data_IF_125223414702
#
_entry.id   IF_125223414702
#
_cell.length_a   1.000
_cell.length_b   1.000
_cell.length_c   1.000
_cell.angle_alpha   90.00
_cell.angle_beta   90.00
_cell.angle_gamma   90.00
#
_symmetry.space_group_name_H-M   'P 1'
#
loop_
_entity.id
_entity.type
_entity.pdbx_description
1 polymer ?
#
# COMPACT_ATOMS: atom_id res chain seq x y z
N UNK A 1 76.23 -6.20 13.00
CA UNK A 1 74.96 -6.62 11.89
C UNK A 1 73.90 -6.60 12.62
N UNK A 2 73.32 -4.99 12.13
CA UNK A 2 72.20 -5.08 12.34
C UNK A 2 70.62 -4.58 11.46
N UNK A 3 70.21 -5.94 12.40
CA UNK A 3 68.32 -5.71 11.39
C UNK A 3 67.83 -4.97 12.05
N UNK A 4 67.18 -3.77 11.01
CA UNK A 4 66.20 -3.19 10.79
C UNK A 4 64.77 -3.49 10.24
N UNK A 5 63.97 -3.76 11.66
CA UNK A 5 62.70 -4.19 11.22
C UNK A 5 61.91 -3.30 11.00
N UNK A 6 61.26 -2.73 9.88
CA UNK A 6 60.24 -2.25 9.15
C UNK A 6 58.52 -2.40 9.69
N UNK A 7 58.47 -2.28 11.01
CA UNK A 7 56.77 -2.05 11.02
C UNK A 7 55.69 -1.25 9.87
N UNK A 8 55.17 -1.95 8.96
CA UNK A 8 54.28 -1.85 8.52
C UNK A 8 52.93 -1.22 8.70
N UNK A 9 52.39 -0.03 9.35
CA UNK A 9 51.19 0.29 10.36
C UNK A 9 49.97 0.01 8.75
N UNK A 10 48.99 -1.07 8.45
CA UNK A 10 48.28 -0.78 7.75
C UNK A 10 46.88 -0.41 8.12
N UNK A 11 46.67 0.74 7.92
CA UNK A 11 45.43 1.50 8.14
C UNK A 11 44.72 1.36 7.61
N UNK A 12 43.60 0.47 8.46
CA UNK A 12 42.10 0.17 7.72
C UNK A 12 41.14 1.28 7.69
N UNK A 13 41.19 1.92 6.55
CA UNK A 13 40.28 3.05 6.27
C UNK A 13 38.18 2.25 6.05
N UNK A 14 37.52 2.76 7.00
CA UNK A 14 36.45 2.00 6.71
C UNK A 14 35.77 2.95 6.39
N UNK A 15 35.39 2.32 5.10
CA UNK A 15 34.15 3.51 4.01
C UNK A 15 33.06 3.41 4.78
N UNK A 16 32.35 4.46 5.67
CA UNK A 16 30.88 4.62 5.74
C UNK A 16 30.27 4.63 4.50
N UNK A 17 29.35 3.15 3.78
CA UNK A 17 28.69 3.74 3.28
C UNK A 17 27.39 4.07 3.91
N UNK A 18 27.22 5.55 3.72
CA UNK A 18 25.56 6.14 3.51
C UNK A 18 24.48 5.10 3.09
N UNK A 19 23.93 4.46 2.78
CA UNK A 19 22.98 3.97 2.06
C UNK A 19 21.84 5.14 1.83
N UNK A 20 22.22 5.61 0.90
CA UNK A 20 21.16 6.60 0.38
C UNK A 20 19.67 5.74 0.33
N UNK A 21 18.52 6.64 1.33
CA UNK A 21 17.15 6.71 2.15
C UNK A 21 17.03 5.93 0.55
N UNK A 22 15.71 4.80 0.07
CA UNK A 22 15.18 4.55 -0.78
C UNK A 22 14.19 6.02 -0.70
N UNK A 23 13.78 6.44 -1.37
CA UNK A 23 12.86 7.34 -1.68
C UNK A 23 11.83 6.51 -2.24
N UNK A 24 10.56 6.44 -1.34
CA UNK A 24 9.74 5.64 -1.61
C UNK A 24 8.75 6.15 -2.82
N UNK A 25 9.23 7.30 -3.33
CA UNK A 25 8.23 7.98 -4.08
C UNK A 25 8.20 9.40 -3.47
N UNK A 26 7.42 9.78 -4.75
CA UNK A 26 7.03 11.64 -3.74
C UNK A 26 6.04 11.35 -3.05
N UNK A 27 6.39 12.19 -1.96
CA UNK A 27 5.27 12.33 -0.85
C UNK A 27 4.13 12.81 -0.91
N UNK A 28 2.41 12.09 -0.41
CA UNK A 28 1.21 12.78 -0.80
C UNK A 28 0.75 12.34 -2.39
N UNK A 29 1.64 11.46 -3.07
CA UNK A 29 1.51 10.87 -4.19
C UNK A 29 1.34 9.22 -4.08
N UNK A 30 0.62 8.66 -4.97
CA UNK A 30 0.35 6.69 -4.92
C UNK A 30 -0.11 7.29 -6.67
N UNK A 31 0.50 5.77 -6.88
CA UNK A 31 0.22 5.33 -8.04
C UNK A 31 -1.01 4.39 -8.33
N UNK A 32 -2.01 4.67 -8.70
CA UNK A 32 -3.34 3.80 -9.82
C UNK A 32 -2.99 2.98 -10.24
N UNK A 33 -3.31 1.80 -10.71
CA UNK A 33 -2.76 0.81 -11.73
C UNK A 33 -4.43 -0.17 -11.89
N UNK A 34 -4.96 -0.27 -13.04
CA UNK A 34 -6.03 -0.71 -13.60
C UNK A 34 -5.76 -1.97 -14.77
N UNK A 35 -6.45 -3.55 -14.69
CA UNK A 35 -6.41 -4.37 -15.65
C UNK A 35 -7.64 -4.63 -15.76
N UNK A 36 -7.79 -4.31 -17.39
CA UNK A 36 -9.72 -4.56 -17.94
C UNK A 36 -9.50 -6.42 -18.09
N UNK A 37 -10.34 -6.32 -18.52
CA UNK A 37 -10.89 -7.65 -19.11
C UNK A 37 -10.81 -9.06 -17.88
N UNK A 38 -11.74 -8.14 -16.56
CA UNK A 38 -11.77 -9.16 -15.49
C UNK A 38 -13.35 -9.37 -15.39
N UNK A 39 -13.74 -10.66 -15.97
CA UNK A 39 -14.98 -11.45 -16.16
C UNK A 39 -15.67 -11.64 -14.69
N UNK A 40 -14.93 -12.55 -14.15
CA UNK A 40 -15.65 -13.13 -12.79
C UNK A 40 -15.42 -12.22 -11.69
N UNK A 41 -14.67 -10.88 -11.94
CA UNK A 41 -15.15 -9.95 -10.38
C UNK A 41 -14.71 -10.74 -9.36
N UNK A 42 -13.38 -11.19 -9.36
CA UNK A 42 -12.86 -11.87 -7.89
C UNK A 42 -11.56 -11.65 -7.92
N UNK A 43 -11.03 -11.29 -6.52
CA UNK A 43 -9.71 -11.07 -6.79
C UNK A 43 -8.26 -12.03 -7.11
N UNK A 44 -8.92 -13.36 -7.33
CA UNK A 44 -8.02 -14.46 -7.84
C UNK A 44 -8.06 -14.28 -9.62
N UNK A 45 -9.07 -13.99 -10.14
CA UNK A 45 -8.74 -13.74 -11.52
C UNK A 45 -8.06 -12.22 -12.12
N UNK A 46 -7.69 -11.53 -10.77
CA UNK A 46 -6.97 -10.26 -10.81
C UNK A 46 -5.70 -11.07 -10.59
N UNK A 47 -5.28 -11.70 -9.28
CA UNK A 47 -3.94 -12.03 -9.25
C UNK A 47 -3.23 -13.23 -10.12
N UNK A 48 -4.45 -13.92 -11.02
CA UNK A 48 -3.95 -15.07 -11.82
C UNK A 48 -4.05 -14.36 -13.34
N UNK A 49 -3.94 -12.82 -13.42
CA UNK A 49 -3.97 -11.98 -14.70
C UNK A 49 -2.90 -12.02 -15.09
N UNK A 50 -2.11 -12.55 -16.57
CA UNK A 50 -1.25 -12.83 -17.08
C UNK A 50 -0.33 -11.59 -16.82
N UNK A 51 -0.60 -10.57 -16.78
CA UNK A 51 0.21 -9.21 -16.85
C UNK A 51 0.05 -8.37 -15.24
N UNK A 52 0.00 -9.16 -14.30
CA UNK A 52 -0.98 -8.52 -13.26
C UNK A 52 0.70 -8.80 -12.51
N UNK A 53 1.48 -8.78 -11.36
CA UNK A 53 0.98 -6.57 -11.26
C UNK A 53 2.05 -6.27 -12.24
N UNK A 54 2.71 -6.22 -13.27
CA UNK A 54 3.58 -5.90 -13.34
C UNK A 54 3.53 -4.56 -14.49
N UNK A 55 2.12 -5.16 -15.52
CA UNK A 55 2.22 -4.41 -16.99
C UNK A 55 0.44 -4.21 -16.80
N UNK A 56 0.23 -3.14 -16.04
CA UNK A 56 -1.28 -2.77 -15.86
C UNK A 56 -1.70 -2.03 -17.35
N UNK A 57 -2.80 -2.00 -17.55
CA UNK A 57 -3.20 -1.24 -18.91
C UNK A 57 -3.34 0.12 -18.80
N UNK A 58 -3.30 0.60 -17.33
CA UNK A 58 -3.94 2.32 -16.84
C UNK A 58 -2.63 2.17 -15.75
N UNK A 59 -1.96 3.40 -15.79
CA UNK A 59 -1.44 4.18 -14.82
C UNK A 59 -1.88 5.81 -14.50
N UNK A 60 -2.50 5.80 -13.72
CA UNK A 60 -2.67 7.11 -12.97
C UNK A 60 -1.98 7.50 -11.66
N UNK A 61 -1.14 8.80 -11.19
CA UNK A 61 -1.30 9.32 -10.36
C UNK A 61 -1.87 9.72 -9.95
N UNK A 62 -2.51 9.50 -8.22
CA UNK A 62 -3.19 9.92 -7.12
C UNK A 62 -3.14 10.58 -5.84
N UNK A 63 -3.78 11.25 -5.53
CA UNK A 63 -3.35 12.54 -4.23
C UNK A 63 -4.05 11.67 -2.91
N UNK A 64 -4.83 10.46 -3.24
CA UNK A 64 -5.28 9.97 -1.78
C UNK A 64 -5.36 8.49 -1.88
N UNK A 65 -5.68 7.53 -1.07
CA UNK A 65 -5.32 6.08 -1.19
C UNK A 65 -7.39 5.65 -1.49
N UNK A 66 -7.89 6.52 -2.59
CA UNK A 66 -9.21 6.21 -3.61
C UNK A 66 -8.71 6.19 -5.08
N UNK A 67 -9.65 4.66 -5.56
CA UNK A 67 -9.90 4.29 -6.74
C UNK A 67 -11.22 5.72 -7.34
N UNK A 68 -10.15 5.86 -8.82
CA UNK A 68 -11.09 6.90 -9.63
C UNK A 68 -12.58 6.65 -9.38
N UNK A 69 -13.58 7.29 -9.20
CA UNK A 69 -15.14 6.95 -8.99
C UNK A 69 -15.55 6.90 -10.88
N UNK A 70 -16.45 5.42 -11.07
CA UNK A 70 -16.74 4.88 -12.33
C UNK A 70 -16.02 5.11 -13.45
N UNK A 71 -14.97 4.73 -13.23
CA UNK A 71 -13.64 4.48 -14.09
C UNK A 71 -14.03 3.81 -14.90
N UNK A 72 -14.43 2.22 -15.14
CA UNK A 72 -14.66 1.73 -15.97
C UNK A 72 -15.11 0.39 -15.66
N UNK A 73 -16.05 -0.70 -16.68
CA UNK A 73 -16.23 -2.06 -16.62
C UNK A 73 -15.24 -3.09 -16.63
N UNK A 74 -15.49 -4.50 -15.48
CA UNK A 74 -15.03 -5.33 -15.93
C UNK A 74 -13.35 -5.27 -15.71
N UNK A 75 -13.19 -4.33 -14.45
CA UNK A 75 -11.59 -3.79 -14.07
C UNK A 75 -11.26 -4.42 -12.78
N UNK A 76 -9.94 -4.56 -12.37
CA UNK A 76 -9.27 -4.58 -11.26
C UNK A 76 -7.99 -3.80 -11.04
N UNK A 77 -8.35 -3.05 -9.92
CA UNK A 77 -7.49 -2.12 -9.70
C UNK A 77 -6.56 -2.18 -8.79
N UNK A 78 -5.28 -1.89 -8.46
CA UNK A 78 -4.05 -1.50 -7.48
C UNK A 78 -3.77 -0.46 -7.03
N UNK A 79 -3.60 0.20 -5.69
CA UNK A 79 -3.08 1.20 -5.49
C UNK A 79 -2.00 0.79 -4.25
N UNK A 80 -1.00 0.58 -4.51
CA UNK A 80 0.51 0.59 -3.37
C UNK A 80 2.05 1.59 -3.34
N UNK A 81 1.92 1.57 -2.26
CA UNK A 81 2.70 2.37 -1.64
C UNK A 81 3.25 2.23 -0.41
N UNK A 82 3.67 3.36 0.52
CA UNK A 82 3.65 3.37 2.06
C UNK A 82 3.09 4.64 2.80
N UNK A 83 2.91 4.11 3.98
CA UNK A 83 2.25 5.14 4.67
C UNK A 83 3.35 5.22 6.17
N UNK A 84 3.15 6.40 6.40
CA UNK A 84 4.38 6.97 7.28
C UNK A 84 3.87 8.06 8.32
N UNK A 85 3.74 7.62 9.30
CA UNK A 85 3.26 9.02 10.42
C UNK A 85 4.26 9.29 11.15
N UNK A 86 3.81 10.63 11.72
CA UNK A 86 4.51 11.58 11.82
C UNK A 86 4.88 10.77 13.55
N UNK A 87 4.21 10.75 14.37
CA UNK A 87 4.11 10.41 15.78
C UNK A 87 3.63 8.93 15.86
N UNK A 88 4.44 8.11 16.93
CA UNK A 88 3.58 7.03 17.26
C UNK A 88 2.00 6.86 17.52
N UNK A 89 1.42 6.11 17.42
CA UNK A 89 -0.38 6.00 17.11
C UNK A 89 -0.72 4.57 16.77
N UNK A 90 -1.80 4.15 17.92
CA UNK A 90 -2.65 3.27 17.27
C UNK A 90 -3.83 3.62 16.56
N UNK A 91 -3.85 3.57 15.22
CA UNK A 91 -3.99 3.64 13.94
C UNK A 91 -5.41 2.25 13.64
N UNK A 92 -6.55 2.55 13.31
CA UNK A 92 -7.38 1.66 12.97
C UNK A 92 -7.91 2.21 11.25
N UNK A 93 -7.90 1.26 10.42
CA UNK A 93 -8.32 1.06 9.20
C UNK A 93 -9.78 1.18 8.84
N UNK A 94 -10.82 1.15 7.81
CA UNK A 94 -11.29 1.09 7.24
C UNK A 94 -11.49 0.98 5.67
N UNK A 95 -12.50 0.35 5.04
CA UNK A 95 -12.61 0.19 4.00
C UNK A 95 -14.20 0.62 3.34
N UNK A 96 -14.49 0.69 2.18
CA UNK A 96 -15.53 0.37 0.96
C UNK A 96 -15.12 0.47 -0.04
N UNK A 97 -15.66 -0.58 -1.00
CA UNK A 97 -15.99 -1.25 -2.48
C UNK A 97 -17.18 -1.30 -2.94
N UNK A 98 -17.26 -1.13 -4.22
CA UNK A 98 -18.33 -1.64 -5.20
C UNK A 98 -18.77 -3.13 -5.01
N UNK A 99 -17.23 -3.84 -5.49
CA UNK A 99 -17.62 -5.05 -5.62
C UNK A 99 -16.42 -5.90 -4.46
N UNK A 100 -15.62 -5.82 -4.86
CA UNK A 100 -14.31 -6.89 -3.83
C UNK A 100 -13.16 -6.16 -3.33
N UNK A 101 -12.77 -5.96 -2.30
CA UNK A 101 -11.50 -5.33 -2.28
C UNK A 101 -10.78 -5.82 -1.04
N UNK A 102 -9.47 -6.04 -0.82
CA UNK A 102 -8.58 -6.19 0.33
C UNK A 102 -7.47 -5.07 0.06
N UNK A 103 -7.53 -4.75 2.03
CA UNK A 103 -6.16 -3.50 1.78
C UNK A 103 -5.69 -4.33 3.31
N UNK A 104 -4.20 -4.44 2.32
CA UNK A 104 -2.83 -5.27 2.88
C UNK A 104 -2.32 -4.29 3.34
N UNK A 105 -1.31 -4.07 4.17
CA UNK A 105 -0.29 -3.71 4.79
C UNK A 105 0.84 -4.63 5.79
N UNK A 106 1.70 -4.37 5.37
CA UNK A 106 2.63 -4.66 5.99
C UNK A 106 3.38 -4.63 7.53
N UNK A 107 4.03 -5.95 8.15
CA UNK A 107 4.76 -5.21 9.16
C UNK A 107 5.85 -3.98 9.48
N UNK A 108 6.23 -3.94 7.90
CA UNK A 108 7.81 -2.48 7.87
C UNK A 108 7.14 -2.35 6.15
N UNK A 109 8.56 -1.72 6.02
CA UNK A 109 8.68 -1.43 4.02
C UNK A 109 8.46 -2.41 3.32
N UNK A 110 8.93 -4.05 3.95
CA UNK A 110 9.26 -4.88 2.62
C UNK A 110 7.64 -5.27 2.29
N UNK A 111 7.44 -5.38 0.91
CA UNK A 111 6.40 -5.85 0.56
C UNK A 111 6.50 -7.41 0.98
N UNK A 112 7.24 -8.25 1.23
CA UNK A 112 7.27 -9.99 1.62
C UNK A 112 6.31 -9.98 3.10
N UNK A 113 6.01 -8.55 3.60
CA UNK A 113 5.12 -9.14 5.13
C UNK A 113 3.94 -8.58 4.91
N UNK A 114 3.14 -8.39 4.08
CA UNK A 114 2.06 -8.59 3.75
C UNK A 114 1.10 -9.18 4.30
N UNK A 115 0.30 -8.05 5.56
CA UNK A 115 -0.85 -9.23 5.84
C UNK A 115 -2.27 -8.55 5.19
N UNK A 116 -3.60 -9.28 4.86
CA UNK A 116 -4.67 -8.19 4.96
C UNK A 116 -5.04 -8.28 5.92
N UNK A 117 -5.70 -6.59 6.23
CA UNK A 117 -6.19 -6.27 7.64
C UNK A 117 -7.61 -5.05 7.57
N UNK A 118 -7.73 -5.85 5.85
CA UNK A 118 -9.43 -5.00 5.93
C UNK A 118 -9.72 -5.62 4.82
N UNK A 119 -11.20 -6.00 4.35
CA UNK A 119 -11.38 -6.37 3.15
C UNK A 119 -13.58 -6.09 3.44
N UNK A 120 -13.72 -5.83 1.52
CA UNK A 120 -15.15 -5.76 1.59
C UNK A 120 -15.03 -6.82 0.38
N UNK A 121 -15.83 -7.93 0.89
CA UNK A 121 -16.25 -9.56 0.41
C UNK A 121 -17.30 -9.45 -0.70
N UNK A 122 -17.95 -8.51 -0.52
CA UNK A 122 -19.14 -7.68 -1.90
C UNK A 122 -19.63 -6.78 -1.56
N UNK A 123 -20.23 -6.00 -2.32
CA UNK A 123 -20.58 -4.49 -2.48
C UNK A 123 -20.98 -3.86 -1.13
N UNK A 124 -20.78 -3.09 -0.72
CA UNK A 124 -21.13 -1.49 -0.14
C UNK A 124 -21.19 -0.39 -0.82
N UNK A 125 -22.27 0.42 -0.04
CA UNK A 125 -22.39 1.60 -0.82
C UNK A 125 -21.02 2.19 -0.78
N UNK A 126 -20.59 3.51 -1.12
CA UNK A 126 -19.54 4.17 -1.03
C UNK A 126 -19.33 4.85 0.42
N UNK A 127 -20.05 5.07 1.80
CA UNK A 127 -19.99 5.81 2.68
C UNK A 127 -20.61 4.76 3.86
N UNK A 128 -21.10 3.22 3.03
CA UNK A 128 -21.09 2.73 4.16
C UNK A 128 -20.40 1.23 4.70
N UNK A 129 -19.85 2.13 6.20
CA UNK A 129 -18.25 1.22 6.36
C UNK A 129 -18.88 0.46 7.68
N UNK A 130 -20.14 -0.16 7.80
CA UNK A 130 -20.55 -1.24 9.08
C UNK A 130 -21.38 -2.10 8.58
N UNK A 131 -21.30 -2.69 6.98
CA UNK A 131 -21.61 -3.96 6.30
C UNK A 131 -21.39 -5.02 7.04
N UNK A 132 -20.23 -4.90 6.59
CA UNK A 132 -19.72 -6.36 7.10
C UNK A 132 -17.92 -6.10 7.78
N UNK A 133 -17.98 -6.75 9.19
CA UNK A 133 -17.12 -6.68 10.19
C UNK A 133 -16.06 -6.37 9.17
N UNK A 134 -15.22 -7.45 8.61
CA UNK A 134 -14.36 -7.60 7.98
C UNK A 134 -13.82 -5.85 7.57
N UNK A 135 -14.71 -4.92 7.01
CA UNK A 135 -14.04 -3.46 6.54
C UNK A 135 -13.53 -2.96 7.60
N UNK A 136 -13.05 -3.56 8.58
CA UNK A 136 -12.67 -2.15 9.55
C UNK A 136 -11.58 -3.25 10.41
N UNK A 137 -10.33 -3.08 10.23
CA UNK A 137 -8.83 -3.63 11.00
C UNK A 137 -9.18 -3.50 12.44
N UNK A 138 -8.44 -4.53 13.00
CA UNK A 138 -7.83 -4.37 14.30
C UNK A 138 -7.50 -2.49 14.61
N UNK A 139 -6.94 -2.45 15.46
CA UNK A 139 -6.37 -1.33 16.02
C UNK A 139 -4.55 -1.60 15.80
N UNK A 140 -3.64 -1.02 14.90
CA UNK A 140 -2.65 -0.93 14.86
C UNK A 140 -1.74 0.06 15.47
N UNK A 141 -0.74 -0.59 16.21
CA UNK A 141 0.12 0.25 16.31
C UNK A 141 0.87 0.74 15.03
N UNK A 142 1.61 1.88 14.74
CA UNK A 142 2.73 2.42 13.98
C UNK A 142 3.66 3.19 14.29
N UNK A 143 4.31 3.06 14.09
CA UNK A 143 5.67 3.84 14.88
C UNK A 143 6.46 4.88 14.14
N UNK A 144 6.29 6.29 14.67
CA UNK A 144 6.42 7.25 14.18
C UNK A 144 7.40 7.37 13.06
N UNK A 145 7.81 7.74 11.85
CA UNK A 145 8.83 7.89 11.34
C UNK A 145 8.81 6.23 10.55
N UNK A 146 8.53 5.73 10.86
CA UNK A 146 8.84 4.40 10.08
C UNK A 146 7.67 4.49 8.64
N UNK A 147 8.46 3.74 8.03
CA UNK A 147 7.46 2.89 6.45
C UNK A 147 6.92 1.93 6.71
N UNK A 148 5.79 1.61 6.29
CA UNK A 148 5.17 0.99 6.06
C UNK A 148 4.34 0.39 4.85
N UNK A 149 4.67 -0.48 3.95
CA UNK A 149 4.27 -1.26 2.96
C UNK A 149 2.83 -1.02 3.11
N UNK A 150 2.02 -0.61 1.82
CA UNK A 150 0.15 -0.83 1.67
C UNK A 150 0.42 -1.53 0.12
N UNK A 151 -1.08 -2.41 -0.52
CA UNK A 151 -1.71 -2.59 -1.17
C UNK A 151 -2.90 -2.82 -1.17
N UNK A 152 -3.74 -1.72 -2.02
CA UNK A 152 -5.37 -1.60 -2.02
C UNK A 152 -5.21 -2.48 -3.14
N UNK A 153 -5.91 -3.84 -3.26
CA UNK A 153 -6.02 -4.19 -4.91
C UNK A 153 -7.55 -4.58 -4.57
N UNK A 154 -8.50 -4.08 -5.57
CA UNK A 154 -9.75 -4.60 -6.10
C UNK A 154 -10.27 -4.80 -7.42
N UNK A 155 -11.93 -5.53 -7.62
CA UNK A 155 -12.54 -5.99 -8.86
C UNK A 155 -13.57 -5.09 -8.76
N UNK A 156 -14.05 -4.63 -10.13
CA UNK A 156 -15.13 -4.08 -10.52
C UNK A 156 -15.95 -4.85 -11.58
N UNK A 157 -16.91 -5.01 -11.54
CA UNK A 157 -17.87 -6.11 -12.74
C UNK A 157 -18.57 -4.70 -13.81
N UNK A 158 -19.79 -4.56 -12.83
CA UNK A 158 -20.46 -3.01 -13.51
C UNK A 158 -20.98 -2.52 -12.62
N UNK A 159 -21.29 -1.01 -13.15
CA UNK A 159 -22.46 -0.02 -11.96
C UNK A 159 -21.40 0.79 -11.66
N UNK A 160 -21.50 1.42 -10.36
CA UNK A 160 -20.96 2.56 -10.05
C UNK A 160 -19.20 1.94 -9.06
N UNK A 161 -18.00 2.14 -10.16
CA UNK A 161 -16.87 2.00 -9.69
C UNK A 161 -16.30 3.02 -7.95
N UNK A 162 -16.08 2.21 -6.93
CA UNK A 162 -15.36 2.69 -6.01
C UNK A 162 -14.68 1.50 -5.44
N UNK A 163 -13.35 2.16 -4.55
CA UNK A 163 -12.69 1.36 -3.87
C UNK A 163 -12.19 2.24 -2.82
N UNK A 164 -11.96 2.32 -1.59
CA UNK A 164 -11.31 3.68 -0.62
C UNK A 164 -10.89 2.78 0.73
N UNK A 165 -10.12 3.75 1.00
CA UNK A 165 -9.63 3.60 2.67
C UNK A 165 -9.65 4.73 3.17
N UNK A 166 -10.35 4.72 4.77
CA UNK A 166 -10.47 5.73 5.47
C UNK A 166 -9.70 4.82 6.81
N UNK A 167 -8.74 6.26 6.97
CA UNK A 167 -8.13 5.98 8.48
C UNK A 167 -8.01 7.07 9.22
N UNK A 168 -7.67 7.03 10.75
CA UNK A 168 -7.78 8.04 11.62
C UNK A 168 -6.47 7.62 12.45
N UNK A 169 -5.75 8.98 12.49
CA UNK A 169 -4.49 8.96 13.82
C UNK A 169 -5.10 9.82 14.37
N UNK A 170 -4.55 10.38 15.65
CA UNK A 170 -4.81 11.14 16.71
C UNK A 170 -4.20 12.49 16.45
N UNK A 171 -3.69 13.43 15.18
CA UNK A 171 -3.11 14.28 14.44
C UNK A 171 -4.01 14.39 13.21
N UNK A 172 -4.91 13.64 12.57
CA UNK A 172 -5.42 13.89 11.17
C UNK A 172 -6.34 13.41 11.32
N UNK A 173 -7.81 13.90 11.87
CA UNK A 173 -9.23 13.32 11.64
C UNK A 173 -9.70 13.33 10.28
N UNK A 174 -10.25 11.66 10.31
CA UNK A 174 -10.38 11.54 9.64
C UNK A 174 -10.28 11.83 7.71
N UNK A 175 -9.31 11.08 7.18
CA UNK A 175 -9.26 11.38 5.80
C UNK A 175 -8.62 10.01 4.84
N UNK A 176 -8.61 10.39 3.82
CA UNK A 176 -8.38 9.67 3.15
C UNK A 176 -7.25 9.79 2.31
N UNK A 177 -5.80 10.40 2.75
CA UNK A 177 -5.10 11.03 2.57
C UNK A 177 -3.67 10.17 2.97
N UNK A 178 -2.07 10.55 2.14
CA UNK A 178 -1.27 9.61 1.98
C UNK A 178 -0.29 10.99 2.21
#
# INVERSE_FOLDING_TARGET
MRKNILYIILLVLTQSTLAAQICPGTQGSVKWQCWRNLYDASLSELSAHEFFPNTPDVVQTIYSIDAPINYDNYIGGRIAGYIKINTTDSVQFNMTCNERGQFRLSTNDNPANLVTIASVPAFTNISEHTKYPEQTSAKIQLVGGQYYYFELTYVESTGSDHCRIHWKNSFISNTSGI
#
